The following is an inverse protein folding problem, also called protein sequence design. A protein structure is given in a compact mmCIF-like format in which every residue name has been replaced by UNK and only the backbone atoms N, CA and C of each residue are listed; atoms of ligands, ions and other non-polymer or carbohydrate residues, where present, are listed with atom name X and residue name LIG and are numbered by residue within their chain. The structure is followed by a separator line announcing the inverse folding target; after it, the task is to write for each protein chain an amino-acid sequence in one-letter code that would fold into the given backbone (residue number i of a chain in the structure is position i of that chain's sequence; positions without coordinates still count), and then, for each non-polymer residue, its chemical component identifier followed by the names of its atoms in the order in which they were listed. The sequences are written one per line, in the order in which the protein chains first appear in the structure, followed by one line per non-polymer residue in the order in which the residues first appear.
data_IF_399788394619
#
_entry.id   IF_399788394619
#
_cell.length_a   1.000
_cell.length_b   1.000
_cell.length_c   1.000
_cell.angle_alpha   90.00
_cell.angle_beta   90.00
_cell.angle_gamma   90.00
#
_symmetry.space_group_name_H-M   'P 1'
#
loop_
_entity.id
_entity.type
_entity.pdbx_description
1 polymer ?
#
# COMPACT_ATOMS: atom_id res chain seq x y z
N UNK A 1 -21.32 5.89 -19.66
CA UNK A 1 -22.35 4.85 -19.10
C UNK A 1 -21.67 4.18 -18.35
N UNK A 2 -20.05 3.73 -18.87
CA UNK A 2 -19.11 2.70 -17.71
C UNK A 2 -18.88 3.45 -16.92
N UNK A 3 -18.60 4.94 -16.28
CA UNK A 3 -18.25 5.31 -15.42
C UNK A 3 -19.37 5.55 -14.77
N UNK A 4 -20.43 5.72 -14.44
CA UNK A 4 -21.58 5.89 -14.09
C UNK A 4 -22.21 4.54 -13.34
N UNK A 5 -21.98 3.33 -14.24
CA UNK A 5 -22.07 2.26 -13.45
C UNK A 5 -21.03 1.75 -12.57
N UNK A 6 -19.84 2.05 -12.68
CA UNK A 6 -18.75 2.00 -11.99
C UNK A 6 -18.87 2.53 -10.53
N UNK A 7 -19.57 3.84 -10.58
CA UNK A 7 -19.39 4.74 -9.66
C UNK A 7 -20.98 4.00 -8.63
N UNK A 8 -22.33 3.87 -9.36
CA UNK A 8 -22.89 3.04 -8.65
C UNK A 8 -22.54 1.90 -8.03
N UNK A 9 -21.73 0.93 -8.86
CA UNK A 9 -21.44 -0.53 -7.74
C UNK A 9 -20.96 -0.03 -6.92
N UNK A 10 -19.87 0.61 -6.37
CA UNK A 10 -18.89 1.08 -6.01
C UNK A 10 -19.77 1.47 -4.68
N UNK A 11 -20.67 2.42 -4.77
CA UNK A 11 -21.81 3.04 -3.89
C UNK A 11 -22.32 1.92 -2.92
N UNK A 12 -22.86 0.93 -4.02
CA UNK A 12 -23.59 -0.62 -3.72
C UNK A 12 -22.69 -1.47 -2.57
N UNK A 13 -21.59 -1.60 -3.13
CA UNK A 13 -20.50 -2.17 -2.35
C UNK A 13 -19.99 -1.53 -0.98
N UNK A 14 -19.44 -0.71 -1.08
CA UNK A 14 -19.09 -0.04 -0.30
C UNK A 14 -19.64 0.71 1.18
N UNK A 15 -21.03 0.56 1.21
CA UNK A 15 -21.78 0.99 2.12
C UNK A 15 -21.80 -0.24 2.96
N UNK A 16 -22.00 -1.70 2.82
CA UNK A 16 -22.35 -2.70 3.52
C UNK A 16 -20.80 -3.10 3.98
N UNK A 17 -19.65 -3.07 3.22
CA UNK A 17 -18.06 -3.58 3.88
C UNK A 17 -17.91 -2.21 4.76
N UNK A 18 -18.46 -0.57 4.56
CA UNK A 18 -18.50 -0.11 5.79
C UNK A 18 -18.90 -0.42 7.01
N UNK A 19 -20.34 -0.80 6.63
CA UNK A 19 -20.69 -1.11 8.19
C UNK A 19 -19.91 -2.57 8.55
N UNK A 20 -19.54 -3.08 8.14
CA UNK A 20 -18.75 -4.44 9.10
C UNK A 20 -17.17 -3.77 9.19
N UNK A 21 -16.56 -2.72 9.10
CA UNK A 21 -14.90 -2.48 9.47
C UNK A 21 -15.42 -1.87 10.64
N UNK A 22 -15.41 -2.11 12.01
CA UNK A 22 -15.09 -1.12 13.40
C UNK A 22 -13.71 -0.51 13.98
N UNK A 23 -14.05 0.85 14.10
CA UNK A 23 -13.38 1.38 13.89
C UNK A 23 -11.93 1.24 14.87
N UNK A 24 -12.33 0.89 16.16
CA UNK A 24 -12.17 0.41 17.06
C UNK A 24 -11.90 -1.23 17.86
N UNK A 25 -10.60 -1.52 17.91
CA UNK A 25 -10.90 -3.02 18.23
C UNK A 25 -11.89 -3.01 19.23
N UNK A 26 -11.75 -2.16 20.60
CA UNK A 26 -12.15 -2.20 21.65
C UNK A 26 -13.54 -2.51 21.51
N UNK A 27 -14.28 -1.86 20.54
CA UNK A 27 -15.75 -2.18 20.39
C UNK A 27 -16.22 -3.63 20.72
N UNK A 28 -15.39 -4.57 20.01
CA UNK A 28 -15.09 -6.33 19.92
C UNK A 28 -14.74 -6.57 20.91
N UNK A 29 -13.98 -5.90 22.23
CA UNK A 29 -13.36 -6.72 23.18
C UNK A 29 -12.17 -7.16 22.85
N UNK A 30 -11.46 -6.42 21.37
CA UNK A 30 -10.24 -6.96 21.41
C UNK A 30 -9.20 -5.87 21.36
N UNK A 31 -8.11 -6.26 22.19
CA UNK A 31 -6.84 -5.20 22.48
C UNK A 31 -6.39 -4.25 21.17
N UNK A 32 -5.57 -3.34 21.66
CA UNK A 32 -5.00 -2.42 20.88
C UNK A 32 -4.06 -2.81 19.71
N UNK A 33 -3.55 -3.01 18.31
CA UNK A 33 -2.43 -3.36 18.04
C UNK A 33 -1.24 -3.30 18.36
N UNK A 34 -0.40 -4.63 18.76
CA UNK A 34 0.73 -4.54 19.94
C UNK A 34 0.69 -5.01 21.11
N UNK A 35 -0.73 -4.54 21.75
CA UNK A 35 -1.05 -5.75 23.18
C UNK A 35 -0.87 -7.06 23.21
N UNK A 36 -0.20 -7.81 24.07
CA UNK A 36 -0.44 -8.84 24.61
C UNK A 36 -1.63 -8.84 25.78
N UNK A 37 -2.22 -9.92 25.84
CA UNK A 37 -2.93 -10.41 26.98
C UNK A 37 -2.27 -9.98 28.48
N UNK A 38 -2.20 -9.39 29.49
CA UNK A 38 -1.53 -9.35 30.91
C UNK A 38 -2.29 -10.56 31.47
N UNK A 39 -1.25 -11.93 31.70
CA UNK A 39 -1.64 -12.87 32.35
C UNK A 39 -2.33 -12.53 33.91
N UNK A 40 -3.70 -12.58 34.23
CA UNK A 40 -3.87 -11.99 35.88
C UNK A 40 -3.37 -12.86 36.25
N UNK A 41 -2.11 -12.81 37.03
CA UNK A 41 -1.28 -13.53 38.24
C UNK A 41 -1.32 -12.12 39.27
N UNK A 42 -1.50 -12.78 40.35
CA UNK A 42 -1.31 -11.68 41.49
C UNK A 42 -0.20 -10.73 41.99
N UNK A 43 -0.36 -9.46 42.11
CA UNK A 43 -0.28 -8.45 42.99
C UNK A 43 1.26 -9.05 43.30
N UNK A 44 2.35 -7.79 43.22
CA UNK A 44 3.35 -7.06 44.35
C UNK A 44 4.05 -5.53 43.22
N UNK A 45 2.99 -4.74 44.18
CA UNK A 45 4.14 -3.76 43.75
C UNK A 45 5.23 -3.26 44.77
N UNK A 46 5.87 -2.73 43.40
CA UNK A 46 7.20 -2.46 43.13
C UNK A 46 7.96 -2.93 42.36
N UNK A 47 7.93 -2.65 40.65
CA UNK A 47 8.56 -2.39 40.14
C UNK A 47 8.27 -1.14 38.98
N UNK A 48 8.41 -0.15 39.07
CA UNK A 48 8.23 1.06 38.12
C UNK A 48 9.21 1.01 37.10
N UNK A 49 9.10 -0.25 35.68
CA UNK A 49 9.86 0.14 34.60
C UNK A 49 9.38 -1.04 33.64
N UNK A 50 8.15 -1.58 33.14
CA UNK A 50 7.59 -2.23 32.58
C UNK A 50 7.63 -0.69 31.08
N UNK A 51 8.21 -0.26 30.12
CA UNK A 51 7.39 0.14 28.95
C UNK A 51 6.51 -0.28 28.39
N UNK A 52 5.08 0.51 28.65
CA UNK A 52 4.28 0.78 28.26
C UNK A 52 4.93 1.18 26.70
N UNK A 53 4.76 0.69 25.82
CA UNK A 53 4.60 1.39 24.41
C UNK A 53 3.25 2.19 24.52
N UNK A 54 3.39 3.02 24.86
CA UNK A 54 2.58 4.34 24.81
C UNK A 54 2.63 4.45 23.60
N UNK A 55 1.20 4.45 22.60
CA UNK A 55 1.34 4.62 21.21
C UNK A 55 0.78 5.78 21.59
N UNK A 56 1.92 6.77 21.67
CA UNK A 56 1.99 8.83 21.58
C UNK A 56 1.07 8.80 19.95
N UNK A 57 -0.15 9.07 20.73
CA UNK A 57 -1.27 9.56 19.53
C UNK A 57 -0.33 11.06 19.06
N UNK A 58 0.09 10.90 17.67
CA UNK A 58 0.93 12.68 17.18
C UNK A 58 -0.51 13.61 16.90
N UNK A 59 -0.47 14.67 16.99
CA UNK A 59 -1.18 15.78 16.69
C UNK A 59 -0.53 15.71 15.10
N UNK A 60 -1.72 17.05 13.92
CA UNK A 60 -0.78 16.11 12.74
C UNK A 60 0.44 17.52 12.66
N UNK A 61 0.41 18.38 13.93
CA UNK A 61 1.35 19.24 13.81
C UNK A 61 2.86 18.40 14.25
N UNK A 62 2.32 17.58 15.28
CA UNK A 62 3.72 16.96 16.08
C UNK A 62 4.49 15.69 14.60
N UNK A 63 3.24 14.91 13.96
CA UNK A 63 3.77 14.01 13.49
C UNK A 63 4.24 15.11 11.80
N UNK A 64 3.84 16.35 11.43
CA UNK A 64 4.96 16.59 10.50
C UNK A 64 6.34 16.82 10.88
N UNK A 65 6.97 16.82 11.96
CA UNK A 65 8.10 17.38 12.73
C UNK A 65 8.76 15.47 12.53
N UNK A 66 8.00 14.73 12.84
CA UNK A 66 9.12 13.58 12.76
C UNK A 66 9.69 13.17 11.51
N UNK A 67 10.79 12.31 11.46
CA UNK A 67 11.46 12.38 10.23
C UNK A 67 11.17 11.33 9.94
N UNK A 68 10.39 10.48 10.64
CA UNK A 68 9.59 9.05 10.32
C UNK A 68 8.23 9.29 9.12
N UNK A 69 7.51 10.42 9.39
CA UNK A 69 6.59 11.01 8.27
C UNK A 69 7.09 11.77 6.96
N UNK A 70 8.20 12.14 7.14
CA UNK A 70 8.84 12.30 5.67
C UNK A 70 9.46 11.31 4.59
N UNK A 71 9.92 10.28 5.74
CA UNK A 71 10.77 9.08 5.14
C UNK A 71 9.38 8.51 4.53
N UNK A 72 8.41 8.41 5.11
CA UNK A 72 7.09 8.06 4.59
C UNK A 72 6.50 8.29 3.26
N UNK A 73 6.39 9.57 3.39
CA UNK A 73 5.89 10.97 2.54
C UNK A 73 6.44 10.54 1.21
N UNK A 74 7.99 10.54 1.17
CA UNK A 74 8.96 11.03 0.20
C UNK A 74 8.90 9.17 -0.73
N UNK A 75 8.81 8.13 0.26
CA UNK A 75 8.77 6.75 -0.20
C UNK A 75 7.58 6.56 -0.99
N UNK A 76 6.53 6.61 -0.65
CA UNK A 76 5.08 6.63 -1.09
C UNK A 76 5.33 7.89 -2.21
N UNK A 77 5.42 9.21 -2.26
CA UNK A 77 5.64 9.94 -3.45
C UNK A 77 6.30 9.60 -4.45
N UNK A 78 7.59 8.80 -4.18
CA UNK A 78 8.31 8.76 -5.55
C UNK A 78 7.53 7.65 -6.45
N UNK A 79 7.10 6.72 -5.17
CA UNK A 79 6.37 5.23 -6.00
C UNK A 79 5.36 5.42 -6.93
N UNK A 80 4.67 6.41 -6.61
CA UNK A 80 3.18 7.42 -6.81
C UNK A 80 3.88 8.49 -8.25
N UNK A 81 4.79 8.62 -7.84
CA UNK A 81 5.44 9.40 -9.45
C UNK A 81 6.09 8.74 -10.42
N UNK A 82 6.59 7.18 -9.94
CA UNK A 82 6.93 6.43 -11.02
C UNK A 82 5.78 5.90 -11.78
N UNK A 83 4.82 5.21 -11.12
CA UNK A 83 3.48 4.98 -11.60
C UNK A 83 2.59 6.14 -12.20
N UNK A 84 2.37 7.43 -11.98
CA UNK A 84 2.06 8.09 -12.83
C UNK A 84 2.94 8.70 -14.58
N UNK A 85 3.96 8.97 -14.04
CA UNK A 85 4.76 8.88 -15.11
C UNK A 85 4.85 7.90 -16.36
N UNK A 86 4.59 6.67 -16.01
CA UNK A 86 4.80 5.34 -16.82
C UNK A 86 3.41 5.26 -17.67
N UNK A 87 3.04 5.62 -16.18
CA UNK A 87 1.04 5.26 -17.10
C UNK A 87 0.69 6.43 -18.06
N UNK A 88 1.35 7.95 -17.79
CA UNK A 88 0.97 9.08 -18.63
C UNK A 88 1.59 8.50 -20.32
N UNK A 89 2.73 8.04 -19.99
CA UNK A 89 3.66 8.08 -21.14
C UNK A 89 3.72 6.39 -22.04
N UNK A 90 3.07 5.64 -21.42
CA UNK A 90 3.59 4.27 -21.49
C UNK A 90 2.30 4.15 -23.00
N UNK A 91 1.60 4.63 -23.42
CA UNK A 91 0.76 5.03 -25.06
C UNK A 91 1.39 5.44 -25.89
N UNK A 92 2.05 6.72 -25.55
CA UNK A 92 2.81 7.20 -26.52
C UNK A 92 4.03 6.75 -26.92
N UNK A 93 4.55 5.66 -25.76
CA UNK A 93 5.82 5.10 -26.18
C UNK A 93 5.74 3.68 -26.74
N UNK A 94 4.58 3.50 -26.94
CA UNK A 94 3.75 2.02 -27.78
C UNK A 94 3.67 2.64 -28.97
N UNK A 95 3.09 3.89 -29.36
CA UNK A 95 2.39 4.28 -30.26
C UNK A 95 3.93 4.60 -31.71
N UNK A 96 4.74 5.16 -30.51
CA UNK A 96 6.02 5.62 -31.40
C UNK A 96 6.47 4.67 -31.81
N UNK A 97 7.05 3.54 -31.06
CA UNK A 97 7.25 2.26 -31.75
C UNK A 97 6.45 0.74 -32.85
N UNK A 98 5.13 1.66 -32.93
CA UNK A 98 4.30 1.47 -34.29
C UNK A 98 3.26 0.15 -33.28
N UNK A 99 3.22 -0.10 -32.53
CA UNK A 99 2.27 -0.87 -31.51
C UNK A 99 0.68 0.33 -31.77
N UNK A 100 -0.69 -0.60 -31.65
CA UNK A 100 -1.96 -0.26 -31.79
C UNK A 100 -2.13 0.57 -30.35
N UNK A 101 -3.20 1.34 -30.33
CA UNK A 101 -3.61 2.06 -28.97
C UNK A 101 -4.29 0.54 -28.72
N UNK A 102 -4.34 -0.28 -28.78
CA UNK A 102 -5.16 -1.26 -28.10
C UNK A 102 -4.20 -2.19 -27.41
N UNK A 103 -2.65 -2.37 -28.12
CA UNK A 103 -2.06 -3.16 -27.47
C UNK A 103 -1.69 -2.56 -26.12
N UNK A 104 -1.59 -1.78 -25.97
CA UNK A 104 -1.12 0.11 -24.82
C UNK A 104 -2.36 -0.67 -23.16
N UNK A 105 -3.57 -0.29 -24.14
CA UNK A 105 -4.65 -0.28 -22.86
C UNK A 105 -4.90 -2.27 -22.32
N UNK A 106 -4.01 -2.85 -23.20
CA UNK A 106 -4.13 -4.56 -23.35
C UNK A 106 -2.93 -4.51 -21.62
N UNK A 107 -1.84 -3.67 -22.07
CA UNK A 107 -0.97 -3.56 -21.25
C UNK A 107 -1.23 -3.14 -19.63
N UNK A 108 -1.91 -1.56 -19.86
CA UNK A 108 -2.40 -1.29 -18.91
C UNK A 108 -3.32 -2.19 -17.94
N UNK A 109 -4.74 -2.76 -18.64
CA UNK A 109 -5.29 -3.65 -18.21
C UNK A 109 -4.56 -5.15 -17.07
N UNK A 110 -3.92 -5.66 -17.53
CA UNK A 110 -2.63 -6.18 -17.09
C UNK A 110 -2.31 -5.83 -16.03
N UNK A 111 -1.64 -4.48 -16.62
CA UNK A 111 -0.98 -4.00 -15.26
C UNK A 111 -1.92 -3.91 -13.91
N UNK A 112 -2.99 -3.70 -14.23
CA UNK A 112 -4.04 -3.47 -12.96
C UNK A 112 -4.66 -4.69 -12.74
N UNK A 113 -5.04 -5.37 -13.35
CA UNK A 113 -5.16 -6.97 -12.76
C UNK A 113 -4.51 -7.56 -11.64
N UNK A 114 -2.82 -7.35 -12.42
CA UNK A 114 -1.57 -7.84 -10.84
C UNK A 114 -1.78 -6.89 -10.21
N UNK A 115 -1.43 -5.94 -10.45
CA UNK A 115 -1.71 -4.49 -8.91
C UNK A 115 -2.86 -4.98 -8.60
N UNK A 116 -3.65 -4.91 -8.81
CA UNK A 116 -5.12 -5.62 -7.56
C UNK A 116 -4.85 -6.69 -6.60
N UNK A 117 -4.36 -7.81 -7.64
CA UNK A 117 -4.16 -9.33 -6.86
C UNK A 117 -2.76 -8.95 -5.79
N UNK A 118 -1.79 -8.43 -6.07
CA UNK A 118 -0.96 -7.93 -5.24
C UNK A 118 -0.92 -6.95 -4.10
N UNK A 119 -2.35 -5.94 -4.22
CA UNK A 119 -2.49 -5.29 -3.41
C UNK A 119 -3.11 -6.23 -2.40
N UNK A 120 -4.10 -7.36 -2.57
CA UNK A 120 -4.57 -8.26 -1.05
C UNK A 120 -3.30 -9.00 -0.82
N UNK A 121 -1.95 -9.52 -1.34
CA UNK A 121 -1.23 -10.18 -1.22
C UNK A 121 -0.19 -9.46 0.28
N UNK A 122 -0.35 -8.07 -0.50
CA UNK A 122 0.57 -6.83 0.07
C UNK A 122 -0.19 -6.60 1.72
N UNK A 123 -1.34 -6.49 1.89
CA UNK A 123 -1.88 -6.59 2.66
C UNK A 123 -2.13 -7.74 3.91
N UNK A 124 -1.95 -8.99 3.33
CA UNK A 124 -1.93 -10.27 4.21
C UNK A 124 -0.30 -10.17 4.55
N UNK A 125 0.90 -9.72 3.74
CA UNK A 125 1.92 -9.62 4.22
C UNK A 125 2.56 -8.93 5.05
N UNK A 126 1.81 -7.70 4.90
CA UNK A 126 2.23 -6.61 5.91
C UNK A 126 1.45 -6.68 7.33
N UNK A 127 0.74 -7.82 7.47
CA UNK A 127 0.31 -7.83 9.00
C UNK A 127 1.66 -9.51 9.21
N UNK A 128 1.92 -9.91 8.90
CA UNK A 128 2.97 -11.00 9.15
C UNK A 128 4.24 -10.58 9.15
N UNK A 129 5.22 -9.52 8.47
CA UNK A 129 5.99 -9.46 8.16
C UNK A 129 6.39 -7.83 8.83
N UNK A 130 7.51 -7.32 9.31
CA UNK A 130 7.70 -6.12 9.52
C UNK A 130 7.00 -5.02 8.51
N UNK A 131 6.52 -4.29 8.66
CA UNK A 131 5.44 -3.57 6.73
C UNK A 131 6.97 -2.74 6.40
N UNK A 132 7.88 -2.34 7.36
CA UNK A 132 9.57 -1.72 6.12
C UNK A 132 9.57 -2.32 5.51
N UNK A 133 9.75 -3.83 5.92
CA UNK A 133 10.12 -4.71 4.93
C UNK A 133 9.90 -5.07 3.56
N UNK A 134 8.55 -5.60 3.89
CA UNK A 134 7.35 -5.61 2.80
C UNK A 134 7.27 -4.45 1.86
N UNK A 135 7.49 -3.37 2.56
CA UNK A 135 7.36 -2.21 1.54
C UNK A 135 9.03 -1.77 1.16
N UNK A 136 9.66 -2.17 1.24
CA UNK A 136 11.36 -1.91 1.12
C UNK A 136 11.56 -2.99 0.05
N UNK A 137 10.72 -4.64 0.02
CA UNK A 137 10.82 -5.06 -0.94
C UNK A 137 9.79 -5.07 -2.39
N UNK A 138 8.84 -4.59 -2.58
CA UNK A 138 7.92 -4.25 -3.25
C UNK A 138 8.57 -2.97 -4.21
N UNK A 139 8.76 -1.84 -3.32
CA UNK A 139 9.83 -0.86 -3.98
C UNK A 139 10.90 -1.16 -4.74
N UNK A 140 11.57 -1.73 -4.52
CA UNK A 140 12.74 -2.79 -4.83
C UNK A 140 12.40 -2.85 -6.08
N UNK A 141 11.27 -4.32 -6.29
CA UNK A 141 10.88 -4.71 -7.42
C UNK A 141 10.11 -3.61 -8.36
N UNK A 142 9.67 -2.80 -7.64
CA UNK A 142 9.07 -1.83 -8.42
C UNK A 142 10.36 -1.04 -9.62
N UNK A 143 11.09 -0.95 -8.54
CA UNK A 143 12.61 0.08 -9.52
C UNK A 143 12.98 -0.94 -10.40
N UNK A 144 13.25 -2.39 -9.76
CA UNK A 144 13.98 -3.45 -10.91
C UNK A 144 13.29 -3.41 -12.35
N UNK A 145 11.61 -3.47 -11.81
CA UNK A 145 10.42 -3.29 -13.26
C UNK A 145 10.93 -1.92 -13.67
N UNK A 146 11.09 -0.89 -13.11
CA UNK A 146 11.71 0.47 -14.38
C UNK A 146 12.92 0.26 -14.92
N UNK A 147 13.79 -0.01 -14.39
CA UNK A 147 15.21 -0.74 -14.86
C UNK A 147 14.61 -1.53 -16.23
N UNK A 148 13.88 -2.68 -15.85
CA UNK A 148 13.73 -3.62 -17.33
C UNK A 148 13.14 -2.55 -18.20
N UNK A 149 12.30 -1.56 -18.01
CA UNK A 149 11.52 -1.12 -19.09
C UNK A 149 12.16 -0.12 -19.74
N UNK A 150 13.21 0.37 -18.91
CA UNK A 150 14.53 1.04 -19.67
C UNK A 150 15.35 0.53 -20.91
N UNK A 151 15.71 -0.62 -20.41
CA UNK A 151 16.62 -1.77 -21.05
C UNK A 151 15.59 -2.57 -21.94
N UNK A 152 14.59 -2.27 -22.46
CA UNK A 152 13.96 -3.41 -22.99
C UNK A 152 14.00 -3.38 -24.40
N UNK A 153 14.50 -1.92 -24.74
CA UNK A 153 15.15 -1.54 -26.73
C UNK A 153 16.16 -2.22 -26.81
N UNK A 154 17.08 -3.06 -25.68
CA UNK A 154 18.47 -3.63 -25.55
C UNK A 154 18.49 -4.72 -25.12
N UNK A 155 17.50 -5.67 -25.14
CA UNK A 155 16.97 -7.03 -25.12
C UNK A 155 16.54 -7.48 -26.01
N UNK A 156 17.16 -8.40 -26.62
CA UNK A 156 17.00 -9.00 -28.21
C UNK A 156 15.48 -9.57 -28.18
N UNK A 157 14.56 -9.49 -29.17
CA UNK A 157 13.25 -9.40 -29.01
C UNK A 157 13.23 -11.35 -29.58
N UNK A 158 12.80 -11.81 -29.01
CA UNK A 158 12.72 -13.26 -28.68
C UNK A 158 11.22 -13.38 -29.90
#
# INVERSE_FOLDING_TARGET
MTATILGVFMIVVAGPISRLIHNQPQDIGLLPDGDKPVPQTEVSADDSAKVSSDEVDFTASEALRTPAFWLIAFGHGFTSMVILAVMAHLGLLMVDKGYQVQDAAFVVSVYTAVAMAFQLVGGYVGGKIPIRLTLAFFTALQAMGVVVLVYADSLPSI
#
